data_IF_914940555268
#
_entry.id   IF_914940555268
#
_cell.length_a   1.000
_cell.length_b   1.000
_cell.length_c   1.000
_cell.angle_alpha   90.00
_cell.angle_beta   90.00
_cell.angle_gamma   90.00
#
_symmetry.space_group_name_H-M   'P 1'
#
loop_
_entity.id
_entity.type
_entity.pdbx_description
1 polymer ?
#
# COMPACT_ATOMS: atom_id res chain seq x y z
N UNK A 1 0.33 6.30 -2.07
CA UNK A 1 0.54 5.32 -3.05
C UNK A 1 1.66 4.96 -2.95
N UNK A 2 2.20 3.98 -3.17
CA UNK A 2 3.40 3.25 -4.16
C UNK A 2 3.65 3.53 -4.92
N UNK A 3 4.90 4.23 -5.37
CA UNK A 3 5.27 4.84 -6.37
C UNK A 3 7.14 3.66 -7.36
N UNK A 4 6.74 3.19 -8.32
CA UNK A 4 7.56 2.20 -8.85
C UNK A 4 8.60 2.78 -10.35
N UNK A 5 9.13 3.08 -10.48
CA UNK A 5 10.08 3.62 -11.40
C UNK A 5 10.10 2.49 -12.48
N UNK A 6 10.51 2.91 -13.88
CA UNK A 6 10.77 1.88 -15.11
C UNK A 6 12.29 0.59 -14.49
N UNK A 7 12.97 0.56 -13.45
CA UNK A 7 14.09 -0.28 -13.08
C UNK A 7 13.46 -0.99 -12.44
N UNK A 8 12.57 -0.81 -11.73
CA UNK A 8 11.17 -1.48 -11.08
C UNK A 8 11.41 -0.83 -9.39
N UNK A 9 12.03 -0.09 -9.06
CA UNK A 9 12.82 0.33 -7.83
C UNK A 9 11.59 1.25 -7.78
N UNK A 10 11.40 1.21 -5.93
CA UNK A 10 10.23 1.66 -5.44
C UNK A 10 11.04 2.77 -3.60
N UNK A 11 11.53 3.93 -3.97
CA UNK A 11 12.28 4.81 -3.30
C UNK A 11 11.56 5.78 -2.37
N UNK A 12 10.31 6.09 -3.22
CA UNK A 12 9.63 7.36 -3.01
C UNK A 12 9.07 7.37 -1.77
N UNK A 13 9.35 8.16 -0.36
CA UNK A 13 8.14 7.90 0.69
C UNK A 13 7.02 8.25 0.74
N UNK A 14 6.37 8.01 1.49
CA UNK A 14 4.75 8.40 1.30
C UNK A 14 4.47 8.59 3.15
N UNK A 15 3.14 9.74 3.22
CA UNK A 15 2.85 10.18 4.85
C UNK A 15 1.61 9.32 4.93
N UNK A 16 1.27 8.70 6.08
CA UNK A 16 -0.21 8.67 6.19
C UNK A 16 -0.75 8.93 7.43
N UNK A 17 -1.14 10.43 7.40
CA UNK A 17 -1.31 11.45 8.45
C UNK A 17 -2.20 10.68 9.64
N UNK A 18 -2.58 9.57 9.04
CA UNK A 18 -3.82 9.39 9.74
C UNK A 18 -3.18 8.01 11.51
N UNK A 19 -2.00 7.58 10.75
CA UNK A 19 -1.80 6.90 11.62
C UNK A 19 -0.71 7.92 12.68
N UNK A 20 -0.76 7.51 14.04
CA UNK A 20 -0.03 8.52 14.54
C UNK A 20 0.82 8.23 15.67
N UNK A 21 0.89 6.62 15.42
CA UNK A 21 2.37 6.11 16.55
C UNK A 21 2.31 4.68 15.42
N UNK A 22 3.77 4.40 16.06
CA UNK A 22 3.98 2.73 14.88
C UNK A 22 3.42 1.91 15.75
N UNK A 23 3.19 1.78 16.66
CA UNK A 23 2.55 0.85 17.76
C UNK A 23 0.84 0.62 17.15
N UNK A 24 0.13 1.41 16.07
CA UNK A 24 -1.04 1.39 15.56
C UNK A 24 -0.69 0.61 14.55
N UNK A 25 -0.08 -0.16 13.97
CA UNK A 25 0.85 -0.98 12.69
C UNK A 25 1.36 -2.09 13.22
N UNK A 26 1.94 -1.89 14.12
CA UNK A 26 2.65 -3.47 14.88
C UNK A 26 1.97 -4.59 14.85
N UNK A 27 2.47 -5.46 14.48
CA UNK A 27 1.85 -6.93 14.39
C UNK A 27 0.56 -7.10 13.37
N UNK A 28 0.67 -6.06 12.39
CA UNK A 28 0.13 -5.91 10.97
C UNK A 28 0.83 -6.31 9.76
N UNK A 29 -0.01 -6.81 8.94
CA UNK A 29 0.67 -6.95 7.41
C UNK A 29 0.71 -5.75 6.43
N UNK A 30 1.95 -5.08 5.89
CA UNK A 30 2.24 -4.56 4.72
C UNK A 30 1.14 -5.10 3.49
N UNK A 31 0.72 -4.49 2.51
CA UNK A 31 0.32 -5.30 1.84
C UNK A 31 0.52 -4.20 0.01
N UNK A 32 0.96 -5.30 -0.67
CA UNK A 32 1.21 -4.67 -2.33
C UNK A 32 0.72 -5.19 -3.39
N UNK A 33 -0.19 -4.59 -3.77
CA UNK A 33 -1.48 -4.93 -5.35
C UNK A 33 -0.91 -4.85 -6.62
N UNK A 34 -0.78 -5.62 -7.02
CA UNK A 34 -1.21 -5.71 -8.54
C UNK A 34 -1.14 -4.47 -8.82
N UNK A 35 -2.63 -4.19 -9.12
CA UNK A 35 -2.85 -2.97 -9.65
C UNK A 35 -3.08 -1.91 -9.16
N UNK A 36 -3.12 -0.50 -9.26
CA UNK A 36 -2.89 0.89 -8.46
C UNK A 36 -3.99 1.46 -8.00
N UNK A 37 -4.00 2.12 -7.00
CA UNK A 37 -5.70 2.91 -5.90
C UNK A 37 -5.84 4.06 -6.12
N UNK A 38 -7.58 4.17 -6.42
CA UNK A 38 -7.86 5.46 -7.14
C UNK A 38 -8.50 5.99 -5.01
N UNK A 39 -8.75 5.30 -4.17
CA UNK A 39 -9.26 5.73 -3.22
C UNK A 39 -10.47 5.45 -2.70
N UNK A 40 -11.19 4.82 -4.04
CA UNK A 40 -12.85 4.46 -4.08
C UNK A 40 -13.04 2.93 -4.21
N UNK A 41 -14.22 2.40 -3.90
CA UNK A 41 -14.48 1.63 -3.86
C UNK A 41 -15.23 1.26 -5.82
N UNK A 42 -15.27 2.37 -6.26
CA UNK A 42 -16.06 2.58 -7.48
C UNK A 42 -15.17 3.27 -8.41
N UNK A 43 -14.86 2.62 -10.19
CA UNK A 43 -16.04 1.59 -10.23
C UNK A 43 -15.35 0.14 -10.00
N UNK A 44 -14.73 -0.29 -9.27
CA UNK A 44 -13.68 -1.15 -8.82
C UNK A 44 -13.57 -1.33 -6.82
N UNK A 45 -13.90 -2.57 -6.24
CA UNK A 45 -13.49 -2.73 -4.90
C UNK A 45 -12.40 -2.29 -4.97
N UNK A 46 -12.13 -1.48 -3.32
CA UNK A 46 -10.67 -1.54 -2.55
C UNK A 46 -9.70 -0.75 -3.60
N UNK A 47 -9.98 0.42 -4.51
CA UNK A 47 -9.47 0.87 -5.25
C UNK A 47 -8.81 0.42 -6.73
N UNK A 48 -9.67 -0.61 -7.05
CA UNK A 48 -9.48 -1.57 -8.19
C UNK A 48 -7.60 -2.15 -8.14
N UNK A 49 -7.05 -2.28 -7.14
CA UNK A 49 -5.87 -3.38 -6.43
C UNK A 49 -5.61 -4.45 -6.69
N UNK A 50 -6.90 -5.24 -7.19
CA UNK A 50 -6.97 -6.58 -7.34
C UNK A 50 -6.20 -7.51 -6.21
N UNK A 51 -5.69 -8.37 -7.32
CA UNK A 51 -4.06 -9.33 -6.62
C UNK A 51 -3.22 -8.56 -5.44
N UNK A 52 -2.53 -9.34 -4.81
CA UNK A 52 -1.24 -9.50 -3.86
C UNK A 52 -0.26 -9.44 -4.31
N UNK A 53 0.75 -8.83 -4.73
CA UNK A 53 1.95 -9.09 -5.34
C UNK A 53 2.94 -8.90 -4.17
N UNK A 54 3.05 -8.16 -3.08
CA UNK A 54 4.38 -8.79 -2.12
C UNK A 54 3.32 -8.05 -0.64
N UNK A 55 4.55 -9.02 0.25
CA UNK A 55 3.72 -9.12 1.47
C UNK A 55 4.87 -8.96 2.64
N UNK A 56 4.80 -7.90 3.54
CA UNK A 56 5.06 -8.02 4.76
C UNK A 56 4.98 -7.63 6.53
N UNK A 57 4.73 -8.39 7.01
CA UNK A 57 4.76 -8.61 8.53
C UNK A 57 5.20 -7.71 9.32
N UNK A 58 5.15 -6.35 10.00
CA UNK A 58 5.21 -5.37 10.79
C UNK A 58 5.77 -5.59 12.26
N UNK A 59 6.76 -6.21 12.79
CA UNK A 59 6.99 -6.15 14.02
C UNK A 59 7.59 -5.68 15.09
#
# INVERSE_FOLDING_TARGET
>A
MLVVNNDGIATEPVTAPRLKSLDEVKDKALMIHVGGDNMSDQPKPLGGGGMRYACGVIK
#
